data_IF_545707146718
#
_entry.id   IF_545707146718
#
_cell.length_a   1.000
_cell.length_b   1.000
_cell.length_c   1.000
_cell.angle_alpha   90.00
_cell.angle_beta   90.00
_cell.angle_gamma   90.00
#
_symmetry.space_group_name_H-M   'P 1'
#
loop_
_entity.id
_entity.type
_entity.pdbx_description
1 polymer ?
#
# COMPACT_ATOMS: atom_id res chain seq x y z
N UNK A 1 16.70 -0.26 99.65
CA UNK A 1 17.23 -0.20 98.01
C UNK A 1 17.27 -1.48 97.50
N UNK A 2 15.86 -1.23 96.76
CA UNK A 2 15.36 -2.28 95.72
C UNK A 2 15.63 -1.93 94.27
N UNK A 3 16.55 -2.86 93.48
CA UNK A 3 16.85 -2.73 92.13
C UNK A 3 15.32 -2.63 91.47
N UNK A 4 15.59 -1.83 90.07
CA UNK A 4 14.57 -2.20 89.17
C UNK A 4 14.51 -1.93 88.17
N UNK A 5 15.08 -2.41 86.98
CA UNK A 5 15.56 -1.93 85.95
C UNK A 5 14.67 -1.27 84.85
N UNK A 6 14.65 -0.47 83.81
CA UNK A 6 13.66 -0.26 82.48
C UNK A 6 13.66 -0.88 81.51
N UNK A 7 11.79 -1.64 81.31
CA UNK A 7 12.09 -2.41 80.23
C UNK A 7 11.56 -1.27 79.20
N UNK A 8 12.60 -1.84 77.79
CA UNK A 8 12.10 -0.80 76.51
C UNK A 8 10.55 -1.45 75.90
N UNK A 9 9.89 -0.65 75.41
CA UNK A 9 8.37 -1.26 74.58
C UNK A 9 9.12 -0.85 73.03
N UNK A 10 8.61 -2.25 72.40
CA UNK A 10 8.77 -2.38 70.99
C UNK A 10 6.99 -2.41 70.82
N UNK A 11 6.50 -1.92 69.79
CA UNK A 11 5.08 -2.00 69.72
C UNK A 11 5.00 -3.05 68.80
N UNK A 12 4.07 -3.63 69.08
CA UNK A 12 3.33 -4.93 68.40
C UNK A 12 2.58 -4.68 66.88
N UNK A 13 3.34 -4.82 65.85
CA UNK A 13 2.84 -4.35 64.15
C UNK A 13 2.58 -5.97 63.69
N UNK A 14 2.26 -7.05 64.57
CA UNK A 14 1.27 -8.18 64.11
C UNK A 14 0.12 -7.84 63.01
N UNK A 15 -1.09 -7.19 63.33
CA UNK A 15 -2.49 -7.27 63.25
C UNK A 15 -2.11 -6.90 61.63
N UNK A 16 -1.69 -6.03 61.35
CA UNK A 16 -2.18 -5.24 59.82
C UNK A 16 -1.56 -6.82 58.32
N UNK A 17 -0.33 -7.40 58.71
CA UNK A 17 -0.49 -8.24 58.22
C UNK A 17 -1.41 -9.80 57.74
N UNK A 18 -1.97 -9.71 58.95
CA UNK A 18 -2.74 -10.92 58.59
C UNK A 18 -4.39 -10.64 57.58
N UNK A 19 -4.32 -9.21 57.55
CA UNK A 19 -6.21 -8.86 56.46
C UNK A 19 -5.05 -8.78 55.27
N UNK A 20 -4.04 -8.65 54.98
CA UNK A 20 -3.80 -7.96 53.87
C UNK A 20 -3.24 -9.74 53.45
N UNK A 21 -2.71 -10.64 53.32
CA UNK A 21 -2.70 -12.22 53.52
C UNK A 21 -3.68 -12.40 53.28
N UNK A 22 -4.62 -12.50 54.04
CA UNK A 22 -6.07 -12.95 53.60
C UNK A 22 -6.91 -12.05 52.17
N UNK A 23 -6.86 -11.19 51.79
CA UNK A 23 -6.84 -10.10 50.66
C UNK A 23 -6.24 -11.02 49.42
N UNK A 24 -5.12 -11.02 49.73
CA UNK A 24 -4.20 -11.91 48.65
C UNK A 24 -4.67 -13.45 48.48
N UNK A 25 -4.85 -14.00 49.52
CA UNK A 25 -5.31 -15.40 49.24
C UNK A 25 -6.83 -15.38 48.52
N UNK A 26 -8.16 -14.71 49.01
CA UNK A 26 -8.96 -14.55 48.22
C UNK A 26 -8.70 -14.23 46.67
N UNK A 27 -8.19 -13.04 46.19
CA UNK A 27 -7.66 -12.49 44.99
C UNK A 27 -6.96 -14.11 44.22
N UNK A 28 -6.13 -14.34 44.73
CA UNK A 28 -5.29 -15.52 44.14
C UNK A 28 -6.20 -16.81 44.13
N UNK A 29 -7.19 -16.37 44.86
CA UNK A 29 -8.30 -17.85 44.52
C UNK A 29 -9.44 -17.52 43.42
N UNK A 30 -9.78 -16.57 43.09
CA UNK A 30 -10.85 -16.31 42.21
C UNK A 30 -9.69 -16.51 40.70
N UNK A 31 -8.35 -15.91 40.65
CA UNK A 31 -7.35 -16.04 39.81
C UNK A 31 -7.02 -17.56 39.20
N UNK A 32 -7.35 -18.50 40.21
CA UNK A 32 -5.95 -19.38 39.92
C UNK A 32 -7.16 -19.79 38.57
N UNK A 33 -6.97 -20.51 37.53
CA UNK A 33 -7.43 -21.51 36.53
C UNK A 33 -7.20 -23.16 36.82
N UNK A 34 -8.08 -23.98 36.40
CA UNK A 34 -7.83 -25.20 36.47
C UNK A 34 -6.75 -25.58 35.80
N UNK A 35 -6.40 -26.99 36.06
CA UNK A 35 -5.44 -27.75 35.21
C UNK A 35 -5.46 -27.84 33.73
N UNK A 36 -6.71 -28.03 33.76
CA UNK A 36 -7.36 -29.06 32.39
C UNK A 36 -7.13 -27.27 31.15
N UNK A 37 -7.70 -26.40 32.04
CA UNK A 37 -7.75 -24.90 31.01
C UNK A 37 -6.58 -24.02 30.70
N UNK A 38 -5.46 -24.35 31.68
CA UNK A 38 -4.00 -23.98 31.47
C UNK A 38 -3.49 -24.86 30.78
N UNK A 39 -3.21 -25.80 30.30
CA UNK A 39 -2.90 -26.78 29.74
C UNK A 39 -3.71 -26.55 28.40
N UNK A 40 -4.93 -26.23 28.17
CA UNK A 40 -5.31 -26.09 27.21
C UNK A 40 -4.94 -24.59 25.96
N UNK A 41 -5.39 -23.84 27.18
CA UNK A 41 -4.57 -22.38 26.34
C UNK A 41 -2.57 -22.28 25.88
N UNK A 42 -2.22 -23.45 27.22
CA UNK A 42 -0.94 -23.31 26.48
C UNK A 42 -0.70 -24.10 25.33
N UNK A 43 -1.35 -25.42 24.81
CA UNK A 43 -1.62 -26.18 23.76
C UNK A 43 -1.96 -25.33 22.56
N UNK A 44 -2.82 -24.20 22.61
CA UNK A 44 -3.55 -23.35 22.18
C UNK A 44 -2.51 -22.26 21.54
N UNK A 45 -1.43 -22.49 21.84
CA UNK A 45 -0.19 -21.14 21.91
C UNK A 45 0.50 -22.32 20.85
N UNK A 46 0.44 -23.45 20.94
CA UNK A 46 1.25 -24.31 19.73
C UNK A 46 2.36 -24.92 20.37
N UNK A 47 2.12 -25.09 21.87
CA UNK A 47 3.21 -25.91 22.56
C UNK A 47 2.51 -27.12 23.07
N UNK A 48 3.16 -28.13 22.83
CA UNK A 48 2.75 -29.28 22.92
C UNK A 48 2.54 -29.98 24.93
N UNK A 49 1.54 -29.37 25.47
CA UNK A 49 1.62 -29.34 26.83
C UNK A 49 0.44 -30.52 27.28
N UNK A 50 0.95 -31.21 28.82
CA UNK A 50 -0.41 -32.50 28.76
C UNK A 50 -0.73 -31.66 30.40
N UNK A 51 -1.79 -32.56 31.18
CA UNK A 51 -2.23 -32.06 32.58
C UNK A 51 -1.00 -33.37 33.54
N UNK A 52 -0.25 -34.23 32.96
CA UNK A 52 0.50 -34.66 33.58
C UNK A 52 1.75 -34.08 33.96
N UNK A 53 2.28 -32.88 32.69
CA UNK A 53 3.55 -32.48 32.58
C UNK A 53 3.10 -31.16 33.68
N UNK A 54 1.94 -30.78 33.45
CA UNK A 54 1.92 -29.50 34.49
C UNK A 54 1.69 -30.23 35.83
N UNK A 55 1.21 -30.87 36.45
CA UNK A 55 1.45 -31.36 37.55
C UNK A 55 2.80 -32.44 38.25
N UNK A 56 3.66 -32.83 37.08
CA UNK A 56 5.16 -32.86 37.35
C UNK A 56 5.98 -31.89 36.70
N UNK A 57 6.20 -31.02 36.47
CA UNK A 57 6.65 -29.59 35.71
C UNK A 57 8.06 -30.15 35.44
N UNK A 58 8.61 -30.92 34.21
CA UNK A 58 10.02 -30.33 33.88
C UNK A 58 10.78 -29.26 33.79
N UNK A 59 11.83 -29.06 34.03
CA UNK A 59 12.53 -27.54 34.21
C UNK A 59 12.81 -27.12 32.74
N UNK A 60 13.23 -28.08 31.68
CA UNK A 60 13.20 -27.53 30.37
C UNK A 60 11.87 -27.17 29.51
N UNK A 61 10.58 -27.99 29.56
CA UNK A 61 9.46 -27.54 28.89
C UNK A 61 9.47 -26.40 29.90
N UNK A 62 9.54 -26.07 31.13
CA UNK A 62 8.66 -24.89 31.66
C UNK A 62 9.91 -23.57 31.22
N UNK A 63 10.90 -23.79 31.29
CA UNK A 63 11.76 -22.54 30.49
C UNK A 63 11.44 -22.24 29.08
N UNK A 64 11.46 -23.21 28.54
CA UNK A 64 10.71 -23.17 26.91
C UNK A 64 9.51 -22.49 26.86
N UNK A 65 8.59 -22.63 27.51
CA UNK A 65 6.95 -21.85 27.95
C UNK A 65 6.98 -20.30 27.90
N UNK A 66 8.12 -20.15 28.96
CA UNK A 66 8.16 -18.50 29.53
C UNK A 66 9.09 -18.69 28.39
N UNK A 67 10.31 -18.97 27.86
CA UNK A 67 10.83 -18.23 26.50
C UNK A 67 9.87 -18.35 25.36
N UNK A 68 9.00 -18.50 25.07
CA UNK A 68 7.65 -18.45 23.73
C UNK A 68 6.68 -17.05 24.62
N UNK A 69 6.27 -16.77 26.03
CA UNK A 69 6.12 -15.80 26.35
C UNK A 69 6.44 -14.38 26.03
N UNK A 70 7.62 -14.59 26.64
CA UNK A 70 8.27 -12.90 26.48
C UNK A 70 8.27 -13.28 24.60
N UNK A 71 8.95 -14.09 24.17
CA UNK A 71 8.96 -13.72 22.92
C UNK A 71 7.42 -12.99 22.46
N UNK A 72 6.43 -13.62 22.46
CA UNK A 72 4.89 -13.18 22.31
C UNK A 72 4.49 -11.59 23.20
N UNK A 73 4.89 -11.69 24.14
CA UNK A 73 4.52 -10.27 25.05
C UNK A 73 5.58 -9.27 24.90
N UNK A 74 6.33 -9.28 25.06
CA UNK A 74 7.61 -8.17 24.91
C UNK A 74 8.90 -8.52 23.69
N UNK A 75 8.15 -9.09 22.39
CA UNK A 75 9.46 -9.42 21.41
C UNK A 75 10.54 -9.56 21.95
N UNK A 76 10.96 -10.21 22.64
CA UNK A 76 12.26 -10.51 23.31
C UNK A 76 13.18 -11.83 23.34
N UNK A 77 13.44 -11.85 21.84
CA UNK A 77 13.95 -13.26 21.39
C UNK A 77 15.60 -12.87 21.71
N UNK A 78 16.05 -14.32 21.74
CA UNK A 78 17.91 -14.55 21.58
C UNK A 78 18.52 -13.18 21.43
N UNK A 79 18.11 -13.17 19.84
CA UNK A 79 18.63 -11.90 19.13
C UNK A 79 18.45 -10.47 19.23
N UNK A 80 17.60 -10.55 19.59
CA UNK A 80 17.76 -9.03 20.80
C UNK A 80 17.89 -8.80 21.70
N UNK A 81 18.09 -9.43 22.36
CA UNK A 81 18.83 -9.85 23.87
C UNK A 81 20.30 -10.10 24.05
N UNK A 82 20.40 -10.81 23.21
CA UNK A 82 22.41 -11.12 23.23
C UNK A 82 22.85 -9.60 22.66
N UNK A 83 22.57 -8.86 21.63
CA UNK A 83 23.30 -7.78 21.95
C UNK A 83 23.23 -7.08 22.70
N UNK A 84 22.24 -6.67 23.61
CA UNK A 84 22.29 -5.41 25.05
C UNK A 84 22.88 -6.00 25.82
N UNK A 85 22.57 -7.17 26.05
CA UNK A 85 23.44 -7.95 27.36
C UNK A 85 25.59 -7.96 27.12
N UNK A 86 25.28 -8.60 25.67
CA UNK A 86 26.65 -8.32 25.51
C UNK A 86 27.29 -7.13 25.93
N UNK A 87 26.66 -6.01 25.14
CA UNK A 87 27.38 -4.26 25.12
C UNK A 87 27.27 -4.31 26.94
N UNK A 88 25.97 -4.46 28.11
CA UNK A 88 26.13 -4.84 28.91
C UNK A 88 27.40 -5.36 29.78
N UNK A 89 27.97 -6.45 29.45
CA UNK A 89 29.09 -7.14 29.88
C UNK A 89 30.19 -6.48 29.45
N UNK A 90 30.09 -6.11 28.49
CA UNK A 90 31.90 -5.19 28.23
C UNK A 90 31.67 -3.80 28.78
N UNK A 91 30.43 -2.80 29.00
CA UNK A 91 30.44 -1.86 29.86
C UNK A 91 30.85 -2.08 31.56
N UNK A 92 30.57 -3.32 31.64
CA UNK A 92 30.66 -3.51 33.67
C UNK A 92 32.21 -4.06 33.81
N UNK A 93 32.18 -5.15 32.82
CA UNK A 93 33.15 -5.50 32.77
C UNK A 93 34.79 -5.79 32.03
N UNK A 94 34.39 -4.75 31.18
CA UNK A 94 35.60 -4.25 30.41
C UNK A 94 36.37 -6.00 29.50
N UNK A 95 37.60 -5.80 29.63
CA UNK A 95 38.58 -6.55 29.25
C UNK A 95 38.15 -7.89 29.66
N UNK A 96 37.68 -8.07 30.64
CA UNK A 96 37.01 -9.74 31.51
C UNK A 96 35.46 -9.95 30.93
N UNK A 97 34.96 -9.36 29.95
CA UNK A 97 33.62 -9.75 29.13
C UNK A 97 33.72 -11.08 29.33
N UNK A 98 34.05 -11.79 29.09
CA UNK A 98 34.48 -13.18 28.91
C UNK A 98 34.48 -14.06 30.31
N UNK A 99 34.31 -13.61 31.52
CA UNK A 99 34.26 -14.19 32.33
C UNK A 99 32.87 -14.45 32.83
N UNK A 100 32.01 -13.92 32.05
CA UNK A 100 30.22 -14.81 32.28
C UNK A 100 30.24 -15.07 31.03
N UNK A 101 29.59 -16.47 30.63
CA UNK A 101 30.11 -17.39 29.70
C UNK A 101 28.49 -16.79 28.99
N UNK A 102 28.27 -16.49 27.86
CA UNK A 102 27.45 -16.61 26.57
C UNK A 102 25.76 -16.40 27.11
N UNK A 103 25.80 -17.89 27.85
CA UNK A 103 24.54 -18.54 28.41
C UNK A 103 23.98 -17.66 29.12
N UNK A 104 24.97 -17.62 30.39
CA UNK A 104 24.33 -17.16 31.68
C UNK A 104 24.14 -15.60 31.82
N UNK A 105 24.77 -14.87 30.52
CA UNK A 105 24.04 -13.19 30.49
C UNK A 105 23.10 -13.33 29.57
N UNK A 106 22.78 -14.13 28.63
CA UNK A 106 21.35 -13.80 27.94
C UNK A 106 20.39 -14.84 29.05
N UNK A 107 20.57 -15.55 29.83
CA UNK A 107 19.48 -16.32 30.91
C UNK A 107 19.20 -14.89 32.13
N UNK A 108 20.33 -14.56 32.07
CA UNK A 108 20.40 -13.28 33.12
C UNK A 108 19.61 -12.12 32.42
N UNK A 109 19.17 -11.66 31.10
CA UNK A 109 18.68 -10.89 30.54
C UNK A 109 17.36 -10.98 30.45
N UNK A 110 16.82 -12.54 30.20
CA UNK A 110 15.81 -12.85 29.97
C UNK A 110 15.22 -13.21 31.04
N UNK A 111 15.97 -13.40 31.85
CA UNK A 111 15.29 -13.34 33.49
C UNK A 111 14.57 -12.32 33.89
N UNK A 112 15.25 -10.87 33.78
CA UNK A 112 15.18 -9.60 33.77
C UNK A 112 13.80 -9.32 33.35
N UNK A 113 13.54 -9.99 31.91
CA UNK A 113 12.24 -9.20 31.03
C UNK A 113 11.10 -9.76 31.57
N UNK A 114 11.42 -11.21 31.70
CA UNK A 114 10.43 -12.21 32.20
C UNK A 114 10.14 -11.87 34.19
N UNK A 115 10.86 -11.11 35.05
CA UNK A 115 10.60 -10.77 36.43
C UNK A 115 9.48 -9.28 36.03
N UNK A 116 10.07 -8.80 34.46
CA UNK A 116 9.35 -6.98 34.58
C UNK A 116 7.87 -7.68 34.15
N UNK A 117 7.88 -8.54 33.14
CA UNK A 117 6.33 -8.75 33.07
C UNK A 117 5.49 -9.31 33.39
N UNK A 118 6.14 -10.09 34.81
CA UNK A 118 5.33 -11.18 35.68
C UNK A 118 4.82 -9.77 37.14
N UNK A 119 5.87 -8.92 37.15
CA UNK A 119 5.56 -7.90 37.68
C UNK A 119 4.22 -7.31 37.42
N UNK A 120 4.23 -6.60 36.11
CA UNK A 120 3.08 -6.33 35.44
C UNK A 120 1.83 -7.46 35.17
N UNK A 121 1.86 -8.43 35.51
CA UNK A 121 0.64 -9.37 35.20
C UNK A 121 0.77 -9.38 37.15
N UNK A 122 1.45 -8.95 38.31
CA UNK A 122 0.74 -8.85 39.87
C UNK A 122 1.74 -9.97 40.09
N UNK A 123 2.33 -10.61 39.79
CA UNK A 123 3.47 -11.62 40.33
C UNK A 123 4.88 -11.14 40.62
N UNK A 124 5.12 -10.95 41.89
CA UNK A 124 5.99 -9.70 42.22
C UNK A 124 7.45 -10.71 42.55
N UNK A 125 6.98 -11.52 43.01
CA UNK A 125 8.20 -12.78 43.79
C UNK A 125 9.48 -13.86 42.88
N UNK A 126 8.81 -13.91 41.58
CA UNK A 126 9.30 -14.55 40.50
C UNK A 126 10.71 -15.12 40.76
N UNK A 127 10.95 -15.75 40.61
CA UNK A 127 13.01 -16.49 41.20
C UNK A 127 12.93 -17.59 40.34
N UNK A 128 14.62 -17.95 40.63
CA UNK A 128 15.28 -18.81 39.59
C UNK A 128 14.68 -20.54 39.82
N UNK A 129 14.23 -20.56 40.99
CA UNK A 129 13.67 -21.49 41.48
C UNK A 129 12.21 -22.04 39.96
N UNK A 130 11.64 -20.62 39.79
CA UNK A 130 10.68 -21.19 38.96
C UNK A 130 10.69 -21.95 37.84
N UNK A 131 12.37 -21.60 37.48
CA UNK A 131 12.87 -22.46 36.13
C UNK A 131 13.37 -23.51 36.43
N UNK A 132 14.41 -23.68 37.14
CA UNK A 132 15.04 -24.86 37.35
C UNK A 132 14.68 -26.13 38.69
N UNK A 133 13.70 -25.53 39.20
CA UNK A 133 12.50 -26.29 40.16
C UNK A 133 11.13 -26.04 40.39
N UNK A 134 10.55 -26.36 39.00
CA UNK A 134 9.27 -25.50 39.11
C UNK A 134 8.57 -26.52 40.03
N UNK A 135 7.63 -25.87 40.80
CA UNK A 135 6.37 -26.81 41.25
C UNK A 135 5.36 -26.54 41.11
N UNK A 136 4.15 -27.47 41.32
CA UNK A 136 2.78 -27.39 40.33
C UNK A 136 2.41 -26.36 40.97
N UNK A 137 2.36 -25.66 42.60
CA UNK A 137 1.19 -25.00 42.72
C UNK A 137 1.67 -23.39 42.53
N UNK A 138 2.74 -23.50 42.17
CA UNK A 138 3.15 -22.04 42.26
C UNK A 138 3.12 -21.78 40.43
N UNK A 139 3.57 -22.50 39.68
CA UNK A 139 3.13 -22.80 38.16
C UNK A 139 1.74 -22.40 37.69
N UNK A 140 1.12 -23.27 38.35
CA UNK A 140 -0.42 -23.06 38.62
C UNK A 140 -0.84 -21.24 38.79
N UNK A 141 -0.11 -21.16 39.84
CA UNK A 141 0.09 -19.59 40.09
C UNK A 141 0.27 -18.94 38.85
N UNK A 142 1.68 -18.80 38.57
CA UNK A 142 2.03 -18.02 37.10
C UNK A 142 1.40 -18.03 36.09
N UNK A 143 1.10 -18.93 35.76
CA UNK A 143 0.41 -19.00 34.57
C UNK A 143 -1.03 -18.80 34.41
N UNK A 144 -1.62 -18.79 35.35
CA UNK A 144 -3.10 -18.55 35.47
C UNK A 144 -2.94 -16.91 35.37
N UNK A 145 -2.15 -16.38 35.92
CA UNK A 145 -2.28 -14.73 35.83
C UNK A 145 -1.35 -14.17 35.04
N UNK A 146 -0.77 -15.32 34.08
CA UNK A 146 -0.28 -14.92 32.87
C UNK A 146 -0.67 -14.89 31.84
N UNK A 147 -2.01 -15.95 31.33
CA UNK A 147 -2.94 -16.38 31.04
C UNK A 147 -4.17 -15.46 31.25
N UNK A 148 -3.94 -14.94 32.04
CA UNK A 148 -5.26 -13.52 32.61
C UNK A 148 -4.68 -12.44 31.78
N UNK A 149 -3.72 -11.91 32.12
CA UNK A 149 -3.36 -10.83 31.23
C UNK A 149 -3.02 -10.86 29.51
N UNK A 150 -2.55 -11.89 28.59
CA UNK A 150 -2.55 -12.30 27.78
C UNK A 150 -4.62 -12.63 26.96
N UNK A 151 -5.17 -12.61 27.94
CA UNK A 151 -6.88 -12.81 27.92
C UNK A 151 -7.19 -11.52 27.65
N UNK A 152 -6.69 -10.24 28.82
CA UNK A 152 -7.05 -9.37 28.73
C UNK A 152 -6.42 -8.18 27.96
N UNK A 153 -5.31 -8.93 27.38
CA UNK A 153 -4.83 -8.22 26.15
C UNK A 153 -5.82 -8.29 24.89
N UNK A 154 -5.71 -9.67 24.90
CA UNK A 154 -6.66 -9.84 23.74
C UNK A 154 -8.15 -8.86 23.52
N UNK A 155 -8.63 -8.78 24.75
CA UNK A 155 -9.58 -8.42 24.61
C UNK A 155 -9.69 -6.63 24.08
N UNK A 156 -8.74 -6.36 24.57
CA UNK A 156 -8.13 -4.92 23.99
C UNK A 156 -7.49 -4.68 22.59
N UNK A 157 -7.08 -5.75 22.24
CA UNK A 157 -6.55 -5.39 20.41
C UNK A 157 -7.57 -4.63 19.19
N UNK A 158 -8.49 -4.93 19.30
CA UNK A 158 -9.67 -3.77 18.72
C UNK A 158 -9.51 -2.50 19.22
N UNK A 159 -9.43 -2.18 20.24
CA UNK A 159 -9.38 -0.70 20.59
C UNK A 159 -7.77 -0.34 20.38
N UNK A 160 -7.05 -1.12 20.07
CA UNK A 160 -5.57 -0.94 20.18
C UNK A 160 -5.36 -0.96 18.41
N UNK A 161 -5.75 -1.72 17.63
CA UNK A 161 -6.12 -1.60 16.47
C UNK A 161 -6.50 -0.48 16.05
N UNK A 162 -8.05 0.20 16.38
CA UNK A 162 -8.35 1.41 16.02
C UNK A 162 -7.36 2.32 16.11
N UNK A 163 -6.48 2.54 17.07
CA UNK A 163 -5.94 4.02 17.52
C UNK A 163 -4.74 3.45 16.56
N UNK A 164 -4.12 2.26 16.30
CA UNK A 164 -2.79 2.26 15.45
C UNK A 164 -3.18 2.68 14.12
N UNK A 165 -4.52 2.21 13.68
CA UNK A 165 -5.30 2.67 12.61
C UNK A 165 -5.50 3.94 12.46
N UNK A 166 -5.82 4.42 12.86
CA UNK A 166 -6.09 6.58 13.15
C UNK A 166 -4.62 6.58 13.40
N UNK A 167 -3.57 6.54 13.46
CA UNK A 167 -2.16 6.80 13.76
C UNK A 167 -1.86 6.68 12.40
N UNK A 168 -2.17 5.19 11.41
CA UNK A 168 -1.15 5.28 10.57
C UNK A 168 -2.54 6.01 9.39
N UNK A 169 -3.39 5.97 9.13
CA UNK A 169 -4.17 7.07 8.30
C UNK A 169 -3.65 8.26 8.47
N UNK A 170 -3.60 9.24 9.71
CA UNK A 170 -2.78 10.56 9.81
C UNK A 170 -1.79 10.49 9.59
N UNK A 171 -0.92 9.51 9.56
CA UNK A 171 0.66 9.73 8.95
C UNK A 171 0.54 9.35 7.11
N UNK A 172 -0.17 8.67 6.78
CA UNK A 172 -0.09 8.71 5.40
C UNK A 172 -0.87 10.00 4.71
N UNK A 173 -1.94 10.62 5.77
CA UNK A 173 -2.58 12.04 5.63
C UNK A 173 -1.95 13.25 5.50
N UNK A 174 -0.55 12.63 6.34
CA UNK A 174 0.70 14.17 6.45
C UNK A 174 1.45 13.93 5.41
N UNK A 175 1.92 12.38 5.48
CA UNK A 175 2.64 12.23 3.55
C UNK A 175 2.08 12.80 2.43
N UNK A 176 0.95 12.43 2.26
CA UNK A 176 0.18 13.09 1.21
C UNK A 176 0.12 14.56 1.18
N UNK A 177 -0.46 15.51 2.12
CA UNK A 177 0.58 16.56 2.17
C UNK A 177 0.99 17.55 2.00
N UNK A 178 2.52 16.76 2.81
CA UNK A 178 3.82 17.11 2.49
C UNK A 178 4.15 16.89 0.58
N UNK A 179 3.75 16.12 0.29
CA UNK A 179 4.05 15.49 -1.13
C UNK A 179 3.49 16.90 -2.60
N UNK A 180 1.62 17.29 -1.74
CA UNK A 180 0.89 18.17 -2.61
C UNK A 180 1.48 19.65 -2.42
N UNK A 181 2.22 19.58 -1.22
CA UNK A 181 3.22 21.41 -1.01
C UNK A 181 3.92 21.03 -1.57
N UNK A 182 4.96 20.36 -1.39
CA UNK A 182 5.95 20.48 -2.43
C UNK A 182 5.78 20.77 -3.84
N UNK A 183 5.08 19.79 -4.46
CA UNK A 183 4.65 20.06 -5.85
C UNK A 183 3.65 21.39 -5.81
N UNK A 184 3.20 22.00 -4.78
CA UNK A 184 2.51 23.43 -5.38
C UNK A 184 3.44 24.49 -5.31
N UNK A 185 4.97 24.38 -4.48
CA UNK A 185 5.91 24.99 -4.14
C UNK A 185 6.86 24.78 -5.18
N UNK A 186 7.01 23.61 -6.24
CA UNK A 186 7.47 23.89 -7.44
C UNK A 186 6.74 24.05 -8.82
N UNK A 187 5.66 24.36 -8.22
CA UNK A 187 4.57 25.27 -9.54
C UNK A 187 4.50 26.36 -9.19
N UNK A 188 4.62 26.86 -8.08
CA UNK A 188 4.77 28.53 -7.47
C UNK A 188 6.52 29.47 -8.25
N UNK A 189 7.48 28.00 -8.09
CA UNK A 189 8.63 28.41 -8.41
C UNK A 189 8.85 28.58 -9.93
N UNK A 190 8.10 27.50 -10.52
CA UNK A 190 8.12 27.76 -12.11
C UNK A 190 7.14 29.27 -12.39
N UNK A 191 6.38 29.22 -12.08
CA UNK A 191 5.37 30.25 -12.08
C UNK A 191 6.13 31.64 -11.75
N UNK A 192 6.91 31.75 -10.78
CA UNK A 192 7.79 32.93 -10.92
C UNK A 192 8.90 33.34 -11.78
N UNK A 193 9.37 32.22 -12.26
CA UNK A 193 10.19 32.13 -13.23
C UNK A 193 9.52 32.62 -14.46
N UNK A 194 8.79 31.98 -14.85
CA UNK A 194 7.80 32.63 -16.24
C UNK A 194 7.60 33.69 -16.30
N UNK A 195 7.53 34.50 -15.33
CA UNK A 195 7.03 35.63 -14.77
C UNK A 195 7.80 36.68 -14.90
N UNK A 196 9.20 36.41 -14.15
CA UNK A 196 10.34 36.82 -14.34
C UNK A 196 10.85 36.74 -16.23
N UNK A 197 10.84 36.15 -16.98
CA UNK A 197 11.35 35.86 -17.83
C UNK A 197 10.04 36.70 -18.97
N UNK A 198 8.86 36.66 -18.42
CA UNK A 198 7.80 37.52 -19.30
C UNK A 198 7.89 39.11 -19.29
N UNK A 199 8.33 39.54 -17.28
CA UNK A 199 8.49 40.92 -17.28
C UNK A 199 9.99 41.36 -18.13
N UNK A 200 11.13 40.42 -18.46
CA UNK A 200 12.16 41.18 -18.85
C UNK A 200 11.54 41.04 -20.42
N UNK A 201 10.72 40.23 -21.23
CA UNK A 201 10.32 40.82 -22.53
C UNK A 201 9.46 41.62 -23.00
N UNK A 202 8.67 42.11 -21.63
CA UNK A 202 7.96 43.48 -22.12
C UNK A 202 8.34 44.47 -21.48
N UNK A 203 9.40 44.59 -20.74
CA UNK A 203 10.71 45.54 -20.29
C UNK A 203 11.38 45.62 -21.65
N UNK A 204 12.04 44.91 -22.26
CA UNK A 204 12.31 44.85 -23.85
C UNK A 204 11.73 45.58 -25.18
N UNK A 205 10.45 45.05 -25.00
CA UNK A 205 9.28 45.80 -25.96
C UNK A 205 8.83 46.97 -25.40
N UNK A 206 8.91 47.27 -24.47
CA UNK A 206 8.48 48.84 -24.17
C UNK A 206 9.75 49.61 -24.27
N UNK A 207 10.65 49.18 -23.84
CA UNK A 207 12.10 50.41 -24.11
C UNK A 207 12.20 50.08 -25.38
N UNK A 208 11.80 49.57 -26.55
CA UNK A 208 12.46 49.43 -27.98
C UNK A 208 10.58 50.10 -28.73
N UNK A 209 9.78 50.32 -27.71
CA UNK A 209 8.43 51.81 -28.28
C UNK A 209 9.06 52.87 -28.07
N UNK A 210 9.35 53.04 -26.94
CA UNK A 210 10.05 54.31 -26.59
C UNK A 210 10.85 54.90 -27.16
N UNK A 211 11.72 54.02 -27.89
CA UNK A 211 12.52 54.79 -28.86
C UNK A 211 12.29 54.49 -29.81
N UNK A 212 11.36 54.11 -30.83
CA UNK A 212 10.38 54.38 -31.71
C UNK A 212 9.85 55.53 -31.65
N UNK A 213 9.13 55.54 -30.86
CA UNK A 213 8.69 56.77 -30.49
C UNK A 213 9.14 58.26 -30.18
N UNK A 214 10.23 58.02 -29.81
CA UNK A 214 11.48 59.08 -30.18
C UNK A 214 11.90 59.50 -31.35
N UNK A 215 11.90 58.45 -32.08
CA UNK A 215 12.46 58.47 -33.45
C UNK A 215 11.17 59.05 -34.08
N UNK A 216 9.94 58.75 -33.91
CA UNK A 216 8.82 58.83 -34.80
C UNK A 216 8.85 60.62 -34.73
N UNK A 217 8.90 61.15 -33.10
CA UNK A 217 8.92 62.92 -32.86
C UNK A 217 10.32 63.17 -33.36
N UNK A 218 11.44 62.56 -33.84
CA UNK A 218 12.23 63.09 -34.32
C UNK A 218 11.78 63.43 -35.74
N UNK A 219 11.43 62.33 -36.74
CA UNK A 219 11.06 61.89 -37.53
C UNK A 219 9.72 63.51 -37.93
N UNK A 220 8.76 63.86 -37.63
CA UNK A 220 7.66 64.41 -37.34
C UNK A 220 8.67 66.15 -37.08
N UNK A 221 9.74 66.41 -36.35
CA UNK A 221 10.32 67.39 -35.96
C UNK A 221 11.08 67.88 -37.54
N UNK A 222 11.70 66.64 -37.99
CA UNK A 222 12.45 66.81 -39.29
C UNK A 222 11.29 67.35 -40.28
N UNK A 223 10.33 66.28 -40.77
CA UNK A 223 9.61 66.45 -41.85
C UNK A 223 8.87 68.03 -41.45
N UNK A 224 8.56 68.59 -40.17
CA UNK A 224 8.27 70.19 -40.27
C UNK A 224 9.38 71.17 -40.54
N UNK A 225 10.22 70.82 -40.69
CA UNK A 225 11.62 71.45 -40.69
C UNK A 225 11.95 71.45 -42.72
N UNK A 226 11.45 70.64 -42.68
CA UNK A 226 11.68 70.22 -44.47
C UNK A 226 10.60 71.00 -45.28
N UNK A 227 9.26 70.64 -44.63
CA UNK A 227 8.20 71.36 -44.80
C UNK A 227 8.21 73.01 -45.03
N UNK A 228 8.55 73.54 -43.93
CA UNK A 228 9.74 74.98 -43.80
C UNK A 228 10.21 75.47 -45.07
N UNK A 229 10.99 74.14 -45.39
CA UNK A 229 11.71 75.27 -46.24
C UNK A 229 11.54 74.91 -47.64
N UNK A 230 10.39 73.54 -47.94
CA UNK A 230 9.74 73.78 -49.02
C UNK A 230 8.77 74.89 -49.10
N UNK A 231 8.25 75.39 -48.53
CA UNK A 231 7.69 77.04 -48.18
C UNK A 231 8.22 78.23 -48.51
N UNK A 232 9.44 77.98 -47.54
CA UNK A 232 10.41 79.18 -48.21
C UNK A 232 11.41 79.20 -49.38
N UNK A 233 11.08 77.47 -49.95
CA UNK A 233 11.78 77.56 -51.29
C UNK A 233 10.51 78.25 -52.41
N UNK A 234 9.12 77.70 -52.33
CA UNK A 234 7.87 78.06 -53.24
C UNK A 234 7.68 79.80 -53.31
N UNK A 235 7.94 80.33 -51.44
CA UNK A 235 7.78 81.79 -51.74
C UNK A 235 9.45 82.68 -52.38
N UNK A 236 9.98 82.01 -52.60
CA UNK A 236 11.49 82.34 -53.30
C UNK A 236 11.14 82.01 -54.89
N UNK A 237 10.55 81.05 -54.96
CA UNK A 237 10.33 80.77 -56.84
C UNK A 237 9.29 81.93 -56.73
N UNK A 238 8.11 82.07 -56.01
CA UNK A 238 7.13 83.02 -56.79
C UNK A 238 7.50 84.53 -56.85
N UNK A 239 8.70 85.04 -55.90
CA UNK A 239 9.22 85.95 -55.90
C UNK A 239 9.92 86.13 -57.14
N UNK A 240 10.99 84.90 -57.28
CA UNK A 240 11.52 84.66 -58.68
C UNK A 240 11.20 84.90 -60.19
N UNK A 241 9.93 84.37 -59.59
CA UNK A 241 9.01 84.31 -61.26
C UNK A 241 8.47 85.76 -61.75
N UNK A 242 7.89 85.99 -60.03
CA UNK A 242 7.56 87.79 -60.67
C UNK A 242 8.43 88.85 -61.19
N UNK A 243 10.04 88.59 -60.59
CA UNK A 243 10.91 89.16 -60.53
C UNK A 243 11.24 88.88 -62.10
N UNK A 244 10.94 87.77 -63.13
CA UNK A 244 11.18 87.40 -63.69
C UNK A 244 10.03 87.69 -64.91
N UNK A 245 9.20 87.81 -64.79
CA UNK A 245 7.62 88.64 -65.26
C UNK A 245 7.33 90.14 -65.21
N UNK A 246 8.31 90.64 -64.33
CA UNK A 246 8.87 92.20 -64.28
C UNK A 246 9.79 92.29 -65.17
N UNK A 247 10.78 91.61 -65.21
CA UNK A 247 12.05 91.50 -66.04
C UNK A 247 11.52 91.53 -67.62
N UNK A 248 10.82 90.15 -67.88
CA UNK A 248 10.23 90.27 -69.40
C UNK A 248 9.28 91.04 -69.72
N UNK A 249 8.72 91.90 -68.89
CA UNK A 249 7.77 92.82 -69.05
C UNK A 249 8.54 94.20 -70.05
N UNK A 250 9.68 94.35 -68.93
CA UNK A 250 10.35 95.20 -69.00
C UNK A 250 11.19 95.37 -70.58
N UNK A 251 11.58 93.92 -70.49
CA UNK A 251 12.07 93.54 -71.74
C UNK A 251 11.36 93.79 -73.36
N UNK A 252 10.03 93.36 -72.87
CA UNK A 252 8.50 93.46 -73.98
C UNK A 252 8.58 95.12 -74.17
N UNK A 253 8.56 95.99 -72.85
CA UNK A 253 8.50 97.24 -73.42
C UNK A 253 9.57 98.21 -74.12
N UNK A 254 10.97 97.47 -73.54
CA UNK A 254 12.27 98.11 -74.23
C UNK A 254 11.87 97.75 -75.93
N UNK A 255 11.49 96.58 -76.09
CA UNK A 255 11.31 95.74 -77.87
C UNK A 255 10.66 96.63 -78.28
N UNK A 256 9.61 96.87 -77.71
CA UNK A 256 8.23 97.74 -78.39
C UNK A 256 9.23 99.40 -78.42
N UNK A 257 9.76 99.75 -77.67
CA UNK A 257 10.46 101.14 -77.80
C UNK A 257 11.28 100.91 -78.79
N UNK A 258 12.26 99.73 -78.50
CA UNK A 258 13.56 99.11 -79.57
C UNK A 258 12.37 99.14 -80.87
N UNK A 259 11.28 98.62 -81.21
CA UNK A 259 10.47 98.73 -82.54
C UNK A 259 9.91 99.92 -83.27
N UNK A 260 9.72 100.94 -82.17
CA UNK A 260 9.26 102.49 -82.08
C UNK A 260 10.34 103.21 -82.67
N UNK A 261 11.70 102.94 -82.27
CA UNK A 261 13.11 103.37 -82.93
C UNK A 261 13.51 102.34 -84.19
N UNK A 262 12.54 101.39 -84.64
CA UNK A 262 12.97 100.49 -85.92
C UNK A 262 12.75 101.32 -87.03
N UNK A 263 11.82 102.19 -87.21
CA UNK A 263 11.66 102.50 -88.38
C UNK A 263 13.11 103.74 -88.91
N UNK A 264 13.96 104.33 -87.95
CA UNK A 264 14.91 105.35 -87.75
C UNK A 264 15.72 104.32 -88.16
N UNK A 265 16.31 103.27 -87.96
CA UNK A 265 17.50 102.18 -88.27
C UNK A 265 16.75 101.23 -89.40
N UNK A 266 16.92 101.85 -90.30
CA UNK A 266 16.35 100.95 -91.50
C UNK A 266 17.69 100.07 -91.58
N UNK A 267 17.33 99.15 -92.88
CA UNK A 267 17.98 98.43 -93.39
C UNK A 267 19.42 96.74 -92.46
N UNK A 268 17.88 95.40 -92.63
CA UNK A 268 18.37 95.07 -94.13
C UNK A 268 17.31 93.53 -93.96
N UNK A 269 16.49 93.54 -95.32
CA UNK A 269 16.24 92.16 -95.37
C UNK A 269 16.24 90.75 -95.33
N UNK A 270 17.36 90.91 -95.28
CA UNK A 270 18.47 89.14 -95.03
C UNK A 270 18.24 89.10 -93.97
N UNK A 271 18.23 90.12 -92.89
CA UNK A 271 18.54 89.31 -91.15
C UNK A 271 17.76 88.85 -90.78
N UNK A 272 16.18 89.38 -91.12
CA UNK A 272 14.73 89.16 -90.91
C UNK A 272 14.45 87.45 -91.34
N UNK A 273 14.84 87.55 -92.91
CA UNK A 273 14.69 86.11 -93.32
C UNK A 273 15.30 85.11 -92.71
N UNK A 274 17.02 85.45 -91.84
CA UNK A 274 17.95 84.44 -91.10
C UNK A 274 17.11 84.29 -89.77
N UNK A 275 16.52 85.28 -89.42
CA UNK A 275 15.65 85.03 -88.07
C UNK A 275 14.30 84.22 -88.53
N UNK A 276 13.82 84.01 -89.43
CA UNK A 276 12.13 83.65 -89.76
C UNK A 276 13.26 82.31 -89.81
N UNK A 277 13.96 82.09 -90.49
CA UNK A 277 14.14 80.30 -90.79
C UNK A 277 14.74 79.89 -89.75
N UNK A 278 15.47 80.28 -88.19
CA UNK A 278 15.83 80.15 -87.32
C UNK A 278 14.61 79.91 -86.39
N UNK A 279 13.79 80.56 -86.63
CA UNK A 279 12.75 80.47 -85.51
C UNK A 279 11.91 79.32 -85.71
N UNK A 280 11.53 79.06 -87.29
CA UNK A 280 11.27 77.95 -87.86
C UNK A 280 11.73 76.45 -87.61
N UNK A 281 13.09 76.66 -87.89
CA UNK A 281 14.18 75.09 -87.42
C UNK A 281 14.06 75.14 -85.96
N UNK A 282 14.68 76.16 -85.22
CA UNK A 282 14.07 75.70 -83.51
C UNK A 282 12.31 75.52 -83.11
N UNK A 283 11.10 76.37 -83.75
CA UNK A 283 10.07 75.47 -83.74
C UNK A 283 10.03 73.83 -83.86
N UNK A 284 10.31 73.93 -85.05
CA UNK A 284 10.61 72.60 -85.51
C UNK A 284 11.71 71.47 -84.72
N UNK A 285 12.65 72.07 -84.36
CA UNK A 285 13.36 71.06 -83.30
C UNK A 285 12.99 71.23 -81.92
N UNK A 286 11.82 71.88 -81.13
CA UNK A 286 11.27 71.95 -80.28
C UNK A 286 9.78 70.74 -80.69
N UNK A 287 8.90 71.21 -81.57
CA UNK A 287 8.55 69.74 -81.69
C UNK A 287 8.70 68.79 -82.22
N UNK A 288 10.06 68.36 -82.78
CA UNK A 288 10.33 67.22 -82.55
C UNK A 288 10.97 66.39 -81.45
N UNK A 289 11.31 67.07 -80.32
CA UNK A 289 11.73 67.22 -78.78
C UNK A 289 10.40 66.93 -78.33
N UNK A 290 9.50 67.70 -78.18
CA UNK A 290 8.17 67.22 -77.72
C UNK A 290 7.67 65.86 -77.99
N UNK A 291 7.40 65.32 -79.89
CA UNK A 291 6.93 64.21 -80.15
C UNK A 291 8.17 62.84 -79.01
N UNK A 292 9.16 63.44 -79.26
CA UNK A 292 10.16 62.38 -78.26
C UNK A 292 9.84 61.58 -76.94
N UNK A 293 9.29 63.14 -76.49
CA UNK A 293 9.15 63.32 -74.81
C UNK A 293 7.76 62.41 -74.94
N UNK A 294 6.65 62.95 -75.98
CA UNK A 294 5.44 62.04 -76.06
C UNK A 294 5.78 60.69 -75.64
N UNK A 295 6.70 60.11 -76.86
CA UNK A 295 6.99 58.47 -76.82
C UNK A 295 7.37 58.24 -75.95
N UNK A 296 8.29 58.97 -75.07
CA UNK A 296 9.24 58.43 -73.56
C UNK A 296 7.91 58.62 -72.25
N UNK A 297 7.20 59.67 -72.95
CA UNK A 297 5.94 59.42 -71.51
C UNK A 297 5.05 58.24 -71.74
N UNK A 298 4.98 58.03 -72.96
CA UNK A 298 3.90 56.72 -73.66
C UNK A 298 4.79 55.21 -72.94
N UNK A 299 6.00 55.41 -73.50
CA UNK A 299 6.81 54.51 -73.21
C UNK A 299 6.90 53.99 -71.28
N UNK A 300 6.80 55.17 -70.73
CA UNK A 300 7.06 54.79 -69.57
C UNK A 300 6.10 54.82 -68.94
N UNK A 301 4.63 55.15 -69.25
CA UNK A 301 3.34 54.86 -68.59
C UNK A 301 2.91 52.92 -69.37
N UNK A 302 3.49 52.56 -70.57
CA UNK A 302 3.28 51.31 -70.61
C UNK A 302 4.05 50.28 -69.72
N UNK A 303 5.45 50.76 -69.34
CA UNK A 303 6.30 50.16 -68.25
C UNK A 303 5.41 50.64 -66.69
N UNK A 304 5.14 51.49 -65.60
CA UNK A 304 4.29 51.91 -65.05
C UNK A 304 3.59 50.69 -64.45
N UNK A 305 2.56 50.47 -65.68
CA UNK A 305 1.38 49.76 -65.90
C UNK A 305 1.82 48.17 -66.19
N UNK A 306 2.48 47.86 -66.37
CA UNK A 306 3.25 46.26 -66.26
C UNK A 306 3.99 46.15 -64.95
N UNK A 307 4.35 47.43 -64.73
CA UNK A 307 5.24 47.31 -62.80
C UNK A 307 3.66 46.61 -62.01
N UNK A 308 2.86 47.66 -62.32
CA UNK A 308 0.99 47.62 -61.28
C UNK A 308 0.78 46.14 -61.76
N UNK A 309 0.96 45.87 -62.71
CA UNK A 309 0.57 44.14 -62.65
C UNK A 309 1.14 43.08 -61.75
N UNK A 310 2.59 43.36 -62.28
CA UNK A 310 3.48 42.67 -61.58
C UNK A 310 3.54 42.99 -60.16
N UNK A 311 3.18 44.06 -59.03
CA UNK A 311 2.73 44.56 -57.60
C UNK A 311 1.83 43.81 -57.00
N UNK A 312 0.87 43.14 -58.04
CA UNK A 312 -0.66 42.54 -58.15
C UNK A 312 -0.72 41.51 -58.07
N UNK A 313 0.62 40.81 -58.73
CA UNK A 313 1.06 39.57 -58.57
C UNK A 313 1.69 39.39 -57.19
N UNK A 314 2.97 40.04 -57.09
CA UNK A 314 3.64 39.70 -55.75
C UNK A 314 2.38 40.16 -54.80
N UNK A 315 2.06 41.24 -54.60
CA UNK A 315 0.63 40.53 -53.59
C UNK A 315 -0.07 39.78 -53.66
N UNK A 316 -0.23 38.90 -54.65
CA UNK A 316 -1.64 37.81 -54.78
C UNK A 316 -0.85 36.67 -53.92
N UNK A 317 1.03 36.65 -54.56
CA UNK A 317 1.99 35.41 -53.82
C UNK A 317 2.27 35.57 -52.08
N UNK A 318 2.46 37.23 -51.68
CA UNK A 318 2.56 36.98 -50.40
C UNK A 318 1.05 36.45 -49.74
N UNK A 319 -0.07 36.83 -50.18
CA UNK A 319 -1.32 36.31 -49.79
C UNK A 319 -1.47 34.82 -49.54
N UNK A 320 -0.79 33.81 -50.85
CA UNK A 320 -0.64 32.76 -51.09
C UNK A 320 0.72 31.88 -49.59
N UNK A 321 1.58 32.68 -49.48
CA UNK A 321 2.35 32.25 -48.40
C UNK A 321 2.26 32.73 -47.07
N UNK A 322 0.96 33.59 -46.72
CA UNK A 322 0.79 33.64 -45.40
C UNK A 322 -0.52 32.74 -45.27
N UNK A 323 -1.00 32.02 -46.39
CA UNK A 323 -1.85 31.43 -45.79
C UNK A 323 -1.54 29.86 -45.82
N UNK A 324 -0.08 29.27 -47.20
CA UNK A 324 0.49 28.61 -46.61
C UNK A 324 1.31 28.32 -44.80
N UNK A 325 1.98 29.58 -44.27
CA UNK A 325 2.54 29.41 -43.33
C UNK A 325 0.92 29.22 -42.24
N UNK A 326 -0.10 29.71 -41.87
CA UNK A 326 -1.50 29.20 -41.30
C UNK A 326 -1.45 27.73 -41.59
N UNK A 327 -1.43 26.58 -42.70
CA UNK A 327 -1.62 25.46 -42.78
C UNK A 327 -0.67 25.19 -42.30
N UNK A 328 0.62 25.34 -42.53
CA UNK A 328 2.05 24.77 -41.66
C UNK A 328 1.98 24.83 -40.00
N UNK A 329 1.13 25.81 -39.80
CA UNK A 329 1.45 25.82 -38.03
C UNK A 329 0.26 25.23 -37.70
N UNK A 330 -1.09 24.73 -38.57
CA UNK A 330 -2.07 23.78 -37.81
C UNK A 330 -1.50 22.43 -38.19
N UNK A 331 -0.72 21.98 -39.47
CA UNK A 331 0.39 20.92 -39.80
C UNK A 331 1.00 20.73 -38.43
N UNK A 332 2.06 21.39 -38.06
CA UNK A 332 2.79 21.25 -37.04
C UNK A 332 1.62 20.99 -35.80
N UNK A 333 1.04 21.58 -35.46
CA UNK A 333 -0.21 21.66 -34.03
C UNK A 333 -0.81 19.98 -34.25
N UNK A 334 -1.29 19.73 -35.61
CA UNK A 334 -1.73 18.24 -35.50
C UNK A 334 -0.65 17.14 -35.61
N UNK A 335 0.49 17.54 -35.79
CA UNK A 335 1.53 16.19 -35.98
C UNK A 335 2.09 16.35 -34.20
N UNK A 336 1.62 17.53 -33.52
CA UNK A 336 2.24 17.07 -32.50
C UNK A 336 1.13 16.38 -31.46
N UNK A 337 0.01 16.64 -31.76
CA UNK A 337 -1.36 15.74 -31.53
C UNK A 337 -1.15 14.52 -31.91
N UNK A 338 -0.78 14.01 -33.34
CA UNK A 338 -0.51 12.78 -33.24
C UNK A 338 0.72 12.08 -32.66
N UNK A 339 1.85 12.92 -32.72
CA UNK A 339 2.71 12.70 -31.29
C UNK A 339 2.74 11.96 -30.36
N UNK A 340 1.80 12.71 -29.10
CA UNK A 340 1.07 12.39 -28.12
C UNK A 340 0.24 11.07 -27.72
N UNK A 341 -0.53 11.51 -28.82
CA UNK A 341 -1.40 10.33 -29.24
C UNK A 341 -0.57 9.04 -29.72
N UNK A 342 0.42 9.03 -30.02
CA UNK A 342 0.84 7.81 -30.55
C UNK A 342 2.30 7.23 -29.38
N UNK A 343 2.57 8.28 -28.26
CA UNK A 343 3.40 7.44 -27.54
C UNK A 343 2.11 6.99 -26.64
N UNK A 344 1.08 8.14 -26.04
CA UNK A 344 -0.39 7.57 -25.18
C UNK A 344 -0.44 5.92 -25.64
N UNK A 345 -0.86 5.69 -26.96
CA UNK A 345 -1.02 4.37 -27.49
C UNK A 345 -0.39 3.14 -27.35
N UNK A 346 1.52 3.68 -27.53
CA UNK A 346 2.34 2.80 -27.03
C UNK A 346 2.77 2.39 -25.08
N UNK A 347 2.32 3.31 -24.78
CA UNK A 347 1.56 3.23 -23.31
C UNK A 347 1.02 2.37 -22.86
N UNK A 348 -0.25 2.54 -23.77
CA UNK A 348 -1.24 2.02 -23.35
C UNK A 348 -0.96 0.05 -23.69
N UNK A 349 -0.26 0.04 -25.19
CA UNK A 349 -0.15 -1.40 -25.68
C UNK A 349 1.24 -1.83 -24.44
N UNK A 350 1.77 -0.95 -24.04
CA UNK A 350 2.88 -1.98 -23.03
C UNK A 350 1.98 -2.09 -21.85
N UNK A 351 1.12 -1.86 -21.48
CA UNK A 351 0.27 -2.34 -19.83
C UNK A 351 -1.05 -3.16 -20.18
N UNK A 352 -1.14 -2.62 -21.69
CA UNK A 352 -1.92 -4.43 -22.00
C UNK A 352 -1.06 -5.32 -22.15
N UNK A 353 -0.07 -5.56 -22.49
CA UNK A 353 1.22 -6.26 -22.76
C UNK A 353 1.56 -6.87 -20.94
N UNK A 354 1.50 -6.00 -20.31
CA UNK A 354 2.02 -6.11 -19.15
C UNK A 354 0.51 -6.94 -17.90
N UNK A 355 -0.26 -7.10 -17.78
CA UNK A 355 -1.65 -7.24 -17.91
C UNK A 355 -1.85 -8.64 -18.17
N UNK A 356 -1.78 -8.89 -19.23
CA UNK A 356 -1.53 -10.08 -20.23
C UNK A 356 -0.54 -10.66 -19.31
N UNK A 357 0.61 -10.69 -19.35
CA UNK A 357 1.68 -11.47 -18.45
C UNK A 357 1.38 -11.57 -16.81
N UNK A 358 0.94 -10.58 -16.66
CA UNK A 358 0.34 -10.62 -15.50
C UNK A 358 -0.93 -11.97 -14.89
N UNK A 359 -1.62 -11.86 -16.16
CA UNK A 359 -2.60 -12.43 -16.36
C UNK A 359 -2.41 -14.55 -16.55
N UNK A 360 -2.01 -14.38 -17.57
CA UNK A 360 -1.00 -15.34 -17.42
C UNK A 360 -0.74 -16.07 -16.62
N UNK A 361 -0.06 -15.41 -15.61
CA UNK A 361 0.88 -15.93 -14.61
C UNK A 361 0.34 -16.02 -13.21
N UNK A 362 -1.03 -15.66 -13.15
CA UNK A 362 -1.97 -15.84 -12.31
C UNK A 362 -3.09 -17.20 -12.92
N UNK A 363 -3.03 -16.98 -13.70
CA UNK A 363 -3.83 -18.48 -14.51
C UNK A 363 -3.00 -19.53 -14.61
N UNK A 364 -1.85 -19.45 -14.58
CA UNK A 364 -0.83 -20.76 -14.36
C UNK A 364 -0.75 -20.96 -12.39
N UNK A 365 -0.92 -19.87 -12.15
CA UNK A 365 -0.78 -20.19 -10.15
C UNK A 365 -1.70 -21.13 -9.88
N UNK A 366 -3.45 -20.73 -10.49
CA UNK A 366 -4.17 -20.99 -10.44
C UNK A 366 -4.80 -22.30 -10.85
N UNK A 367 -4.36 -22.78 -11.86
CA UNK A 367 -4.26 -24.01 -12.47
C UNK A 367 -3.23 -24.97 -11.46
N UNK A 368 -2.38 -24.58 -11.10
CA UNK A 368 -1.18 -25.13 -10.36
C UNK A 368 -2.12 -25.18 -8.44
N UNK A 369 -2.62 -24.88 -8.24
CA UNK A 369 -3.71 -24.50 -7.11
C UNK A 369 -4.65 -25.29 -6.85
N UNK A 370 -5.24 -25.28 -7.98
CA UNK A 370 -6.73 -26.52 -8.56
C UNK A 370 -6.38 -27.61 -8.55
N UNK A 371 -4.71 -27.76 -9.05
CA UNK A 371 -4.34 -29.51 -9.08
C UNK A 371 -3.90 -30.09 -7.86
N UNK A 372 -3.16 -29.20 -7.21
CA UNK A 372 -3.15 -28.92 -5.34
C UNK A 372 -4.17 -29.22 -4.80
N UNK A 373 -5.45 -28.56 -5.01
CA UNK A 373 -6.81 -28.88 -4.11
C UNK A 373 -7.42 -30.10 -4.62
N UNK A 374 -7.77 -30.54 -6.17
CA UNK A 374 -8.00 -31.74 -6.73
C UNK A 374 -7.33 -32.77 -5.83
N UNK A 375 -5.86 -32.88 -6.05
CA UNK A 375 -5.21 -34.05 -5.29
C UNK A 375 -5.27 -34.33 -3.74
N UNK A 376 -5.87 -33.18 -3.40
CA UNK A 376 -5.76 -33.45 -1.81
C UNK A 376 -7.17 -33.70 -1.73
N UNK A 377 -8.76 -33.23 -2.52
CA UNK A 377 -9.79 -33.89 -2.31
C UNK A 377 -9.58 -35.68 -2.73
N UNK A 378 -8.97 -36.03 -3.63
CA UNK A 378 -8.44 -37.27 -4.14
C UNK A 378 -7.98 -38.03 -3.32
N UNK A 379 -6.88 -37.54 -2.25
CA UNK A 379 -6.44 -37.99 -1.20
C UNK A 379 -7.06 -38.31 0.31
N UNK A 380 -8.14 -36.95 0.25
CA UNK A 380 -9.45 -37.55 1.39
C UNK A 380 -10.43 -38.32 1.26
N UNK A 381 -10.75 -38.29 -0.12
CA UNK A 381 -11.99 -39.34 -0.62
C UNK A 381 -11.30 -40.85 -0.35
N UNK A 382 -10.03 -40.95 -1.02
CA UNK A 382 -9.38 -42.13 -0.93
C UNK A 382 -9.45 -42.63 0.60
N UNK A 383 -8.83 -41.82 1.60
CA UNK A 383 -8.83 -42.08 3.04
C UNK A 383 -10.02 -42.17 4.00
N UNK A 384 -11.09 -41.42 3.14
CA UNK A 384 -12.82 -42.18 3.08
C UNK A 384 -13.17 -43.22 2.53
N UNK A 385 -12.56 -43.42 1.90
CA UNK A 385 -13.24 -44.79 1.24
C UNK A 385 -12.44 -46.53 2.07
N UNK A 386 -11.01 -45.96 2.23
CA UNK A 386 -10.26 -47.07 2.73
C UNK A 386 -10.85 -46.82 3.87
N UNK A 387 -11.12 -45.95 5.32
CA UNK A 387 -11.86 -45.70 6.70
C UNK A 387 -13.09 -46.50 6.56
N UNK A 388 -13.80 -46.42 5.36
CA UNK A 388 -15.27 -46.86 5.18
C UNK A 388 -15.30 -48.59 5.16
N UNK A 389 -14.33 -49.05 4.37
CA UNK A 389 -14.10 -50.12 4.16
C UNK A 389 -13.54 -51.25 5.54
N UNK A 390 -12.56 -50.24 6.34
CA UNK A 390 -12.01 -51.05 7.47
C UNK A 390 -13.24 -50.87 8.36
N UNK A 391 -13.88 -49.88 8.21
CA UNK A 391 -15.21 -49.80 9.21
C UNK A 391 -16.50 -51.01 9.10
N UNK A 392 -16.51 -51.23 7.63
CA UNK A 392 -17.16 -52.23 7.09
C UNK A 392 -16.71 -53.90 7.54
N UNK A 393 -15.35 -53.82 7.71
CA UNK A 393 -14.27 -55.24 7.85
C UNK A 393 -14.53 -54.84 9.63
N UNK A 394 -14.85 -54.32 10.38
CA UNK A 394 -14.70 -54.13 11.29
C UNK A 394 -16.34 -54.98 11.93
N UNK A 395 -17.07 -54.29 11.07
CA UNK A 395 -18.81 -54.51 11.50
C UNK A 395 -19.06 -56.15 11.04
N UNK A 396 -18.07 -55.80 10.02
CA UNK A 396 -18.13 -57.86 9.75
C UNK A 396 -17.60 -58.95 10.82
N UNK A 397 -16.53 -58.08 11.24
CA UNK A 397 -15.61 -59.14 12.31
C UNK A 397 -16.33 -58.95 13.49
N UNK A 398 -16.99 -58.02 13.80
CA UNK A 398 -18.03 -57.77 15.61
C UNK A 398 -19.51 -58.83 15.05
N UNK A 399 -20.02 -58.72 13.60
CA UNK A 399 -20.88 -59.85 13.43
C UNK A 399 -20.62 -61.01 13.92
N UNK A 400 -19.81 -61.67 13.33
CA UNK A 400 -19.09 -62.78 13.25
C UNK A 400 -18.53 -62.88 15.19
N UNK A 401 -18.29 -62.44 15.34
CA UNK A 401 -17.96 -62.08 17.08
C UNK A 401 -19.66 -62.34 17.70
N UNK A 402 -19.92 -61.41 17.38
CA UNK A 402 -21.77 -61.51 18.14
C UNK A 402 -22.42 -63.00 18.28
N UNK A 403 -22.46 -63.34 16.67
CA UNK A 403 -22.85 -64.61 16.33
C UNK A 403 -22.18 -65.76 17.19
N UNK A 404 -20.79 -65.71 17.14
CA UNK A 404 -20.03 -66.82 18.04
C UNK A 404 -20.69 -66.66 19.10
N UNK A 405 -20.65 -65.59 19.74
CA UNK A 405 -20.99 -65.16 21.32
C UNK A 405 -22.51 -65.71 21.80
N UNK A 406 -23.00 -65.64 20.97
CA UNK A 406 -24.79 -66.20 21.07
C UNK A 406 -25.02 -67.36 20.73
N UNK A 407 -24.19 -68.39 19.81
CA UNK A 407 -23.90 -69.70 19.70
C UNK A 407 -23.48 -70.22 20.84
N UNK A 408 -21.82 -69.84 21.37
CA UNK A 408 -21.84 -70.18 22.08
C UNK A 408 -22.66 -70.35 23.77
N UNK A 409 -23.18 -68.74 24.00
CA UNK A 409 -24.24 -68.79 24.95
C UNK A 409 -25.13 -69.83 24.63
N UNK A 410 -26.46 -70.15 23.66
CA UNK A 410 -27.05 -71.46 23.47
C UNK A 410 -26.25 -72.70 23.92
N UNK A 411 -25.35 -72.60 23.40
CA UNK A 411 -24.68 -73.99 23.45
C UNK A 411 -24.13 -74.47 25.25
N UNK A 412 -23.88 -73.51 25.93
CA UNK A 412 -23.65 -73.57 27.45
C UNK A 412 -25.20 -73.31 27.90
N UNK A 413 -26.31 -72.78 27.50
CA UNK A 413 -27.44 -73.33 28.04
C UNK A 413 -27.78 -74.39 27.60
N UNK A 414 -27.72 -74.96 26.47
CA UNK A 414 -27.79 -76.77 26.24
C UNK A 414 -27.29 -77.24 27.38
N UNK A 415 -26.00 -76.79 27.54
CA UNK A 415 -24.84 -77.60 29.04
C UNK A 415 -25.95 -77.35 30.34
N UNK A 416 -25.80 -76.06 30.43
CA UNK A 416 -26.51 -76.10 31.82
C UNK A 416 -28.08 -76.47 31.30
N UNK A 417 -29.14 -77.22 30.60
CA UNK A 417 -30.17 -77.37 31.11
C UNK A 417 -29.97 -78.79 31.35
N UNK A 418 -28.96 -79.38 30.63
CA UNK A 418 -28.61 -80.85 30.87
C UNK A 418 -28.09 -81.20 32.17
N UNK A 419 -26.91 -80.29 32.65
CA UNK A 419 -26.88 -80.40 34.13
C UNK A 419 -27.67 -80.28 35.06
N UNK A 420 -29.22 -79.40 34.66
CA UNK A 420 -30.06 -79.54 35.84
C UNK A 420 -30.45 -80.64 35.99
N UNK A 421 -30.92 -81.24 34.25
CA UNK A 421 -31.54 -82.48 34.02
C UNK A 421 -31.01 -83.66 34.51
N UNK A 422 -29.49 -83.83 34.52
CA UNK A 422 -28.71 -85.17 35.42
C UNK A 422 -28.85 -84.38 36.98
N UNK A 423 -28.42 -82.87 37.08
CA UNK A 423 -29.23 -83.22 38.66
C UNK A 423 -30.35 -83.63 39.34
N UNK A 424 -31.70 -83.38 38.51
CA UNK A 424 -33.02 -83.69 39.10
C UNK A 424 -33.05 -85.13 38.92
N UNK A 425 -32.06 -85.66 38.17
CA UNK A 425 -32.20 -87.35 37.72
C UNK A 425 -31.22 -87.88 39.08
N UNK A 426 -30.75 -87.20 39.23
CA UNK A 426 -29.48 -87.18 40.78
C UNK A 426 -30.36 -87.60 41.92
N UNK A 427 -31.26 -86.71 41.86
CA UNK A 427 -32.05 -86.17 42.48
C UNK A 427 -33.62 -87.55 42.79
N UNK A 428 -34.20 -87.75 41.82
CA UNK A 428 -34.87 -88.90 41.69
C UNK A 428 -34.40 -89.96 42.02
N UNK A 429 -33.51 -90.17 41.27
CA UNK A 429 -32.55 -91.82 41.70
C UNK A 429 -31.95 -91.74 43.50
N UNK A 430 -31.57 -90.72 44.27
CA UNK A 430 -31.54 -90.69 45.73
C UNK A 430 -32.68 -90.92 46.23
N UNK A 431 -33.70 -90.26 45.72
CA UNK A 431 -35.55 -90.70 46.41
C UNK A 431 -36.09 -92.08 46.75
N UNK A 432 -35.52 -92.23 45.15
CA UNK A 432 -35.99 -93.77 44.89
C UNK A 432 -35.16 -94.60 45.64
N UNK A 433 -33.53 -94.36 46.26
CA UNK A 433 -32.93 -95.18 47.07
C UNK A 433 -33.32 -95.27 48.37
N UNK A 434 -33.72 -94.08 48.73
CA UNK A 434 -33.98 -93.64 49.92
C UNK A 434 -35.07 -93.69 50.52
N UNK A 435 -36.32 -94.27 49.12
CA UNK A 435 -37.60 -94.82 49.32
C UNK A 435 -37.41 -96.60 49.63
N UNK A 436 -36.27 -97.19 48.96
CA UNK A 436 -35.96 -98.80 48.89
C UNK A 436 -35.55 -98.86 49.90
N UNK A 437 -34.34 -98.36 50.53
CA UNK A 437 -33.88 -98.21 51.65
C UNK A 437 -35.45 -98.38 52.98
N UNK A 438 -36.36 -97.14 52.68
CA UNK A 438 -37.29 -97.02 53.90
C UNK A 438 -38.12 -98.32 53.80
N UNK A 439 -38.37 -99.10 52.10
CA UNK A 439 -39.55 -100.19 52.19
C UNK A 439 -38.53 -101.26 52.73
N UNK A 440 -37.04 -101.29 52.60
CA UNK A 440 -36.81 -102.82 53.37
C UNK A 440 -36.38 -102.57 54.75
N UNK A 441 -36.53 -101.31 55.07
CA UNK A 441 -36.64 -101.20 56.39
C UNK A 441 -37.74 -101.40 57.13
N UNK A 442 -38.98 -101.25 56.87
CA UNK A 442 -40.17 -101.37 57.09
C UNK A 442 -40.51 -103.13 56.81
N UNK A 443 -39.75 -103.40 55.83
CA UNK A 443 -39.41 -105.03 55.60
C UNK A 443 -39.26 -105.80 56.94
N UNK A 444 -37.85 -105.43 57.47
CA UNK A 444 -37.10 -105.57 58.15
C UNK A 444 -37.83 -105.79 59.71
N UNK A 445 -38.13 -104.30 60.03
CA UNK A 445 -39.05 -103.99 60.95
C UNK A 445 -41.01 -104.92 61.03
N UNK A 446 -40.98 -105.43 59.87
CA UNK A 446 -42.18 -106.39 59.94
C UNK A 446 -41.56 -108.32 60.29
N UNK A 447 -40.98 -108.47 59.84
CA UNK A 447 -39.98 -109.69 60.34
C UNK A 447 -39.41 -110.08 61.83
N UNK A 448 -38.68 -108.97 62.09
CA UNK A 448 -38.49 -108.63 63.35
C UNK A 448 -39.50 -108.39 65.00
N UNK A 449 -40.62 -108.08 64.39
CA UNK A 449 -41.94 -107.84 64.98
C UNK A 449 -42.56 -109.23 64.56
N UNK A 450 -42.57 -110.03 63.60
CA UNK A 450 -42.97 -111.60 63.47
C UNK A 450 -42.04 -112.46 64.19
N UNK A 451 -40.64 -112.57 64.45
CA UNK A 451 -40.15 -112.92 65.31
C UNK A 451 -40.38 -112.57 66.68
N UNK A 452 -40.41 -111.59 67.13
CA UNK A 452 -41.22 -111.45 68.67
C UNK A 452 -42.33 -112.13 69.01
N UNK A 453 -42.95 -111.57 67.79
CA UNK A 453 -44.32 -112.47 68.06
C UNK A 453 -43.93 -113.71 67.98
N UNK A 454 -42.96 -114.36 67.47
CA UNK A 454 -42.82 -115.81 67.56
C UNK A 454 -42.40 -116.51 68.34
N UNK A 455 -41.62 -115.68 69.00
CA UNK A 455 -40.66 -115.98 70.36
C UNK A 455 -41.70 -115.55 71.78
N UNK A 456 -42.75 -114.47 71.61
CA UNK A 456 -43.86 -114.42 72.84
C UNK A 456 -44.94 -115.70 72.67
N UNK A 457 -45.16 -116.12 71.57
CA UNK A 457 -46.24 -117.60 71.54
C UNK A 457 -45.31 -118.75 71.58
N UNK A 458 -43.96 -119.17 71.91
CA UNK A 458 -43.51 -119.92 72.09
C UNK A 458 -43.43 -120.03 73.99
N UNK A 459 -42.93 -118.47 74.47
CA UNK A 459 -43.35 -118.27 76.04
C UNK A 459 -44.32 -118.47 76.45
N UNK A 460 -45.75 -118.54 76.00
CA UNK A 460 -47.02 -119.09 76.39
C UNK A 460 -46.85 -120.07 76.46
N UNK A 461 -46.17 -121.10 76.05
CA UNK A 461 -46.21 -122.32 75.56
C UNK A 461 -45.51 -123.56 76.88
N UNK A 462 -44.97 -122.84 77.59
CA UNK A 462 -44.97 -123.06 78.84
C UNK A 462 -45.31 -122.92 80.44
#
# INVERSE_FOLDING_TARGET
MSYNPRMSIIPTNQTQSRNTRKKEDEADAFMRLPDKEIVGCITDIGIPFTVADLQKPNPLQVQMIFEWFAELLLNATRETVEPAMRAAAEDICGEYSDVVPPDTRNLMGFYVSLRRLLAECGINDFSFNDLYKPSHDRLVKIFSYLINFVRFRESQTSVIDDHFNKAETTKARIESLYSENQEMEVRIADMKRNRKAMEAQVREKTTRNEELKQRLLDLRRNQERVAARLEDAKVKKTELTATLEDKTAQKLALKQESQKLRPYVMQSPSALQSSLTELSNTLNSEKSHIDSLDRRSRALQTSADSFAVVSTDVASCIKILDEIGVELAKEEEENLKNAKQRDALSERGNNVREVERTESLLSRQLVKWNERTEKLREQSSAKAHEAKEKMEELRAVHRKLTEERTEKGKDMERRRVRIEQTEKKMLDLKENIENEIHSAYDEFLKMDSHIKLYITEMEQAI
#
